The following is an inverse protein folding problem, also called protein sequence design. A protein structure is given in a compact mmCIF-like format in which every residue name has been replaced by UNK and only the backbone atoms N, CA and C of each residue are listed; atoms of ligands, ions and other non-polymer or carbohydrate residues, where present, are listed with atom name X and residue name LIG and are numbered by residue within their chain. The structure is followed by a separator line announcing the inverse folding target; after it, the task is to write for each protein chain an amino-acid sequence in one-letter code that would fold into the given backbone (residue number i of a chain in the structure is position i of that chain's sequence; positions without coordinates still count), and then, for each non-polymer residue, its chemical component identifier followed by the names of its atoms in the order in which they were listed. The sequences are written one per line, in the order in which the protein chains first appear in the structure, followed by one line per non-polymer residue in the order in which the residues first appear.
data_IF_909468444471
#
_entry.id   IF_909468444471
#
_cell.length_a   1.000
_cell.length_b   1.000
_cell.length_c   1.000
_cell.angle_alpha   90.00
_cell.angle_beta   90.00
_cell.angle_gamma   90.00
#
_symmetry.space_group_name_H-M   'P 1'
#
loop_
_entity.id
_entity.type
_entity.pdbx_description
1 polymer ?
#
# COMPACT_ATOMS: atom_id res chain seq x y z
N UNK A 1 67.85 47.94 29.60
CA UNK A 1 67.19 49.48 30.26
C UNK A 1 66.54 49.79 29.31
N UNK A 2 65.26 50.67 28.99
CA UNK A 2 63.93 50.23 28.26
C UNK A 2 62.88 49.23 28.24
N UNK A 3 62.21 49.64 28.93
CA UNK A 3 60.71 50.51 29.53
C UNK A 3 59.38 50.11 28.92
N UNK A 4 58.89 49.58 30.03
CA UNK A 4 57.35 49.05 29.62
C UNK A 4 56.54 50.31 29.60
N UNK A 5 55.72 50.04 28.82
CA UNK A 5 54.02 50.92 28.67
C UNK A 5 53.09 49.58 28.31
N UNK A 6 52.07 49.58 29.09
CA UNK A 6 51.18 48.58 29.22
C UNK A 6 50.20 49.37 28.81
N UNK A 7 49.04 48.14 27.28
CA UNK A 7 48.14 48.60 26.67
C UNK A 7 46.97 47.85 27.56
N UNK A 8 46.34 48.38 28.08
CA UNK A 8 45.25 48.05 28.12
C UNK A 8 44.43 47.15 27.32
N UNK A 9 44.02 46.45 27.82
CA UNK A 9 43.37 45.47 26.43
C UNK A 9 41.76 45.28 27.42
N UNK A 10 40.96 46.54 27.19
CA UNK A 10 39.30 46.31 26.94
C UNK A 10 38.85 45.18 26.87
N UNK A 11 38.74 44.05 28.02
CA UNK A 11 37.85 43.26 27.93
C UNK A 11 36.34 43.61 27.90
N UNK A 12 35.96 44.11 26.85
CA UNK A 12 34.48 44.11 26.24
C UNK A 12 33.39 42.62 26.91
N UNK A 13 32.87 42.88 28.14
CA UNK A 13 32.15 41.97 28.46
C UNK A 13 30.63 41.83 27.43
N UNK A 14 31.03 41.20 26.56
CA UNK A 14 30.09 40.80 25.57
C UNK A 14 29.19 39.97 26.69
N UNK A 15 28.29 40.90 27.21
CA UNK A 15 27.08 39.96 27.91
C UNK A 15 26.35 39.50 27.07
N UNK A 16 25.98 37.95 26.51
CA UNK A 16 24.90 37.42 26.16
C UNK A 16 23.86 37.88 26.15
N UNK A 17 22.91 38.70 24.97
CA UNK A 17 22.12 39.60 24.61
C UNK A 17 21.05 38.08 24.81
N UNK A 18 20.17 38.48 25.71
CA UNK A 18 18.72 37.27 26.24
C UNK A 18 18.35 37.50 24.62
N UNK A 19 18.38 36.64 24.11
CA UNK A 19 17.76 36.04 22.98
C UNK A 19 16.32 35.77 22.96
N UNK A 20 15.08 36.67 22.21
CA UNK A 20 13.84 37.24 22.59
C UNK A 20 13.04 35.47 21.70
N UNK A 21 12.84 34.39 23.11
CA UNK A 21 12.56 33.08 23.12
C UNK A 21 11.21 32.90 22.56
N UNK A 22 10.49 34.21 22.84
CA UNK A 22 9.15 34.03 22.26
C UNK A 22 9.01 34.74 20.79
N UNK A 23 9.67 35.15 20.30
CA UNK A 23 9.72 35.28 18.88
C UNK A 23 10.09 34.13 18.31
N UNK A 24 10.89 33.20 18.58
CA UNK A 24 11.20 32.03 18.19
C UNK A 24 9.72 30.73 18.04
N UNK A 25 9.36 31.00 19.31
CA UNK A 25 8.16 30.23 19.61
C UNK A 25 6.81 30.60 18.34
N UNK A 26 7.04 31.77 18.06
CA UNK A 26 5.90 32.50 17.17
C UNK A 26 6.37 31.30 16.42
N UNK A 27 7.51 32.33 15.00
CA UNK A 27 7.65 31.38 14.10
C UNK A 27 7.22 29.94 13.46
N UNK A 28 7.94 29.09 14.91
CA UNK A 28 7.72 27.67 14.32
C UNK A 28 6.35 27.33 14.63
N UNK A 29 5.62 28.33 15.57
CA UNK A 29 3.73 27.71 15.50
C UNK A 29 3.31 28.15 14.03
N UNK A 30 3.92 29.58 13.23
CA UNK A 30 3.35 29.81 12.14
C UNK A 30 3.96 29.05 10.64
N UNK A 31 5.01 28.11 11.00
CA UNK A 31 5.40 26.93 10.23
C UNK A 31 4.98 25.82 9.92
N UNK A 32 4.28 25.90 11.76
CA UNK A 32 3.59 24.39 11.56
C UNK A 32 2.00 24.61 11.43
N UNK A 33 1.41 25.79 11.09
CA UNK A 33 0.51 26.29 10.56
C UNK A 33 -0.07 25.83 9.44
N UNK A 34 0.89 26.72 8.46
CA UNK A 34 1.87 26.55 7.05
C UNK A 34 1.48 25.04 6.59
N UNK A 35 2.27 24.21 7.29
CA UNK A 35 2.61 22.79 6.46
C UNK A 35 1.34 22.17 6.98
N UNK A 36 0.41 22.07 7.98
CA UNK A 36 -0.95 21.53 8.34
C UNK A 36 -1.70 21.88 7.12
N UNK A 37 -1.59 23.52 7.01
CA UNK A 37 -2.49 23.48 5.47
C UNK A 37 -2.23 23.18 4.26
N UNK A 38 -0.82 23.10 3.95
CA UNK A 38 -0.13 22.18 3.09
C UNK A 38 -0.46 20.87 3.03
N UNK A 39 -0.45 19.94 4.27
CA UNK A 39 -0.65 18.68 4.56
C UNK A 39 -2.05 18.58 3.81
N UNK A 40 -3.17 19.37 4.58
CA UNK A 40 -4.43 19.12 4.18
C UNK A 40 -5.03 18.97 2.76
N UNK A 41 -4.69 20.37 2.00
CA UNK A 41 -4.93 20.55 0.94
C UNK A 41 -4.22 19.33 0.21
N UNK A 42 -3.18 19.04 0.22
CA UNK A 42 -2.71 17.61 -0.95
C UNK A 42 -3.45 16.54 -0.38
N UNK A 43 -3.62 16.56 0.71
CA UNK A 43 -4.73 14.95 1.27
C UNK A 43 -6.21 15.19 0.81
N UNK A 44 -6.45 16.50 0.48
CA UNK A 44 -8.09 16.60 -0.13
C UNK A 44 -7.79 16.28 -1.46
N UNK A 45 -6.98 16.85 -2.26
CA UNK A 45 -6.64 16.83 -3.57
C UNK A 45 -6.49 15.41 -4.09
N UNK A 46 -5.69 14.31 -3.33
CA UNK A 46 -5.11 13.33 -3.80
C UNK A 46 -7.16 12.40 -3.43
N UNK A 47 -7.96 12.31 -2.67
CA UNK A 47 -8.62 11.97 -2.15
C UNK A 47 -9.95 12.42 -3.01
N UNK A 48 -9.56 13.55 -4.02
CA UNK A 48 -11.04 13.93 -4.89
C UNK A 48 -10.14 13.29 -6.40
N UNK A 49 -9.12 13.30 -5.74
CA UNK A 49 -8.35 11.90 -7.20
C UNK A 49 -8.59 10.45 -6.70
N UNK A 50 -9.08 9.93 -6.07
CA UNK A 50 -9.43 8.67 -5.66
C UNK A 50 -8.60 7.72 -5.05
N UNK A 51 -7.41 8.48 -4.49
CA UNK A 51 -6.65 8.22 -3.51
C UNK A 51 -7.26 7.96 -1.82
N UNK A 52 -6.83 6.57 -1.56
CA UNK A 52 -7.18 6.70 0.26
C UNK A 52 -5.75 6.61 0.86
N UNK A 53 -5.97 8.05 1.69
CA UNK A 53 -4.72 9.12 2.07
C UNK A 53 -4.47 8.81 3.57
N UNK A 54 -3.47 8.28 4.38
CA UNK A 54 -3.41 9.18 5.90
C UNK A 54 -2.53 9.32 6.32
N UNK A 55 -2.25 9.93 7.54
CA UNK A 55 -0.51 10.57 7.53
C UNK A 55 0.33 9.45 9.11
N UNK A 56 1.60 10.00 8.63
CA UNK A 56 2.20 9.26 9.53
C UNK A 56 3.36 10.40 10.39
N UNK A 57 3.41 9.96 11.52
CA UNK A 57 5.05 10.75 11.92
C UNK A 57 6.62 10.04 11.42
N UNK A 58 7.02 10.85 11.06
CA UNK A 58 8.36 10.16 10.19
C UNK A 58 9.37 10.75 11.01
N UNK A 59 10.19 9.87 11.42
CA UNK A 59 11.41 10.69 12.03
C UNK A 59 13.06 10.02 12.06
N UNK A 60 14.12 10.33 11.39
CA UNK A 60 15.46 9.84 11.09
C UNK A 60 16.03 9.79 12.57
N UNK A 61 16.27 8.46 12.48
CA UNK A 61 17.00 8.01 13.66
C UNK A 61 18.38 7.18 13.53
N UNK A 62 19.34 8.25 14.05
CA UNK A 62 21.36 8.16 13.56
C UNK A 62 21.56 7.31 13.96
N UNK A 63 20.86 6.79 15.40
CA UNK A 63 21.70 5.34 15.89
C UNK A 63 21.11 4.22 15.39
N UNK A 64 19.91 4.18 14.24
CA UNK A 64 19.27 3.09 13.90
C UNK A 64 20.78 2.38 12.95
N UNK A 65 19.91 0.95 13.08
CA UNK A 65 21.22 -0.03 11.72
C UNK A 65 22.58 0.27 12.56
N UNK A 66 23.22 0.09 13.19
CA UNK A 66 24.36 0.25 13.82
C UNK A 66 25.06 1.59 13.35
N UNK A 67 24.33 2.38 13.51
CA UNK A 67 24.74 4.11 13.52
C UNK A 67 25.02 4.48 11.76
N UNK A 68 24.21 3.49 11.04
CA UNK A 68 24.09 3.70 9.65
C UNK A 68 23.12 4.99 9.26
N UNK A 69 21.94 4.99 10.67
CA UNK A 69 20.78 5.51 11.14
C UNK A 69 19.55 5.34 9.71
N UNK A 70 18.07 5.14 10.24
CA UNK A 70 16.93 4.94 9.82
C UNK A 70 15.74 5.42 10.14
N UNK A 71 14.84 5.24 8.98
CA UNK A 71 13.54 5.69 9.35
C UNK A 71 12.61 5.24 10.04
N UNK A 72 12.09 6.08 11.11
CA UNK A 72 11.11 5.36 11.62
C UNK A 72 9.61 5.95 11.42
N UNK A 73 8.46 5.47 10.50
CA UNK A 73 7.79 5.92 10.34
C UNK A 73 6.34 4.82 11.29
N UNK A 74 5.36 6.22 11.82
CA UNK A 74 4.40 5.93 12.84
C UNK A 74 3.31 6.34 12.50
N UNK A 75 2.54 5.11 11.85
CA UNK A 75 1.10 5.24 10.90
C UNK A 75 0.49 5.16 12.40
N UNK A 76 -0.97 5.49 12.41
CA UNK A 76 -2.22 4.73 12.81
C UNK A 76 -2.42 3.81 12.90
N UNK A 77 -2.56 2.62 13.93
CA UNK A 77 -2.65 1.87 14.37
C UNK A 77 -3.78 0.90 13.15
N UNK A 78 -4.85 1.45 13.05
CA UNK A 78 -5.94 0.85 12.01
C UNK A 78 -5.86 1.24 10.71
N UNK A 79 -5.12 2.47 9.97
CA UNK A 79 -4.75 2.89 9.09
C UNK A 79 -5.32 1.45 7.79
N UNK A 80 -5.11 0.37 7.65
CA UNK A 80 -5.51 -0.86 7.12
C UNK A 80 -6.88 -0.50 6.49
N UNK A 81 -7.79 0.01 7.88
CA UNK A 81 -9.40 0.01 7.23
C UNK A 81 -9.72 1.13 6.97
N UNK A 82 -8.64 2.36 6.51
CA UNK A 82 -9.40 3.90 6.36
C UNK A 82 -9.93 3.67 4.90
N UNK A 83 -10.67 3.87 4.43
CA UNK A 83 -11.49 4.29 3.18
C UNK A 83 -11.59 5.59 2.60
N UNK A 84 -12.00 5.81 1.35
CA UNK A 84 -12.20 7.19 0.83
C UNK A 84 -13.03 8.55 1.26
N UNK A 85 -14.43 7.56 2.06
CA UNK A 85 -15.06 8.04 2.74
C UNK A 85 -14.48 8.76 4.43
N UNK A 86 -13.76 7.89 4.86
CA UNK A 86 -13.59 8.08 6.09
C UNK A 86 -12.15 8.18 6.40
N UNK A 87 -10.62 8.49 5.52
CA UNK A 87 -9.49 8.16 5.39
C UNK A 87 -9.27 9.53 6.10
N UNK A 88 -9.92 10.96 5.78
CA UNK A 88 -9.86 12.17 6.22
C UNK A 88 -9.98 12.87 7.84
N UNK A 89 -10.56 11.56 8.25
CA UNK A 89 -10.81 11.90 9.53
C UNK A 89 -10.06 11.80 10.56
N UNK A 90 -9.72 12.72 12.08
CA UNK A 90 -8.86 12.17 12.87
C UNK A 90 -8.38 10.97 13.40
N UNK A 91 -8.92 9.89 12.85
CA UNK A 91 -8.67 8.77 13.06
C UNK A 91 -7.73 8.08 12.55
N UNK A 92 -7.36 8.33 11.41
CA UNK A 92 -6.22 8.14 9.98
C UNK A 92 -5.33 9.76 9.60
N UNK A 93 -5.75 10.87 9.56
CA UNK A 93 -5.47 11.89 9.39
C UNK A 93 -5.13 13.23 10.39
N UNK A 94 -4.08 13.42 10.46
CA UNK A 94 -3.19 14.25 11.89
C UNK A 94 -2.27 15.50 10.39
N UNK A 95 -3.10 16.92 10.22
CA UNK A 95 -2.50 17.66 9.96
C UNK A 95 -1.24 18.35 9.85
N UNK A 96 -0.45 17.66 11.15
CA UNK A 96 0.64 18.18 11.77
C UNK A 96 1.95 17.26 11.35
N UNK A 97 1.36 15.84 11.19
CA UNK A 97 2.08 14.83 10.75
C UNK A 97 2.91 15.51 9.43
N UNK A 98 4.21 14.69 9.55
CA UNK A 98 5.31 15.15 8.14
C UNK A 98 4.58 14.25 7.44
N UNK A 99 4.13 12.92 7.03
CA UNK A 99 4.42 12.07 5.67
C UNK A 99 3.01 11.98 5.65
N UNK A 100 2.36 12.11 4.24
CA UNK A 100 1.72 11.34 3.78
C UNK A 100 1.51 10.41 2.98
N UNK A 101 0.85 9.34 3.13
CA UNK A 101 0.59 7.58 2.73
C UNK A 101 -0.41 7.73 2.02
N UNK A 102 -0.23 6.72 0.96
CA UNK A 102 -1.22 6.16 -0.05
C UNK A 102 -1.41 4.86 0.91
N UNK A 103 -2.66 4.13 1.17
CA UNK A 103 -3.28 2.85 1.20
C UNK A 103 -3.86 2.73 -0.08
N UNK A 104 -2.48 1.72 -0.32
CA UNK A 104 -2.39 1.27 -2.11
C UNK A 104 -3.73 0.20 -2.08
N UNK A 105 -3.81 -0.81 -1.27
CA UNK A 105 -5.32 -1.85 -1.77
C UNK A 105 -6.55 -0.91 -1.78
N UNK A 106 -6.17 -0.04 -0.72
CA UNK A 106 -8.17 0.43 -0.41
C UNK A 106 -7.97 1.67 -1.71
N UNK A 107 -6.81 1.95 -2.47
CA UNK A 107 -6.73 3.04 -3.32
C UNK A 107 -7.11 2.07 -4.89
N UNK A 108 -6.76 0.78 -4.91
CA UNK A 108 -6.96 0.35 -5.89
C UNK A 108 -4.83 0.62 -7.01
N UNK A 109 -3.97 0.76 -6.13
CA UNK A 109 -2.94 1.26 -6.69
C UNK A 109 -2.22 0.32 -6.99
N UNK A 110 -0.66 0.09 -7.52
CA UNK A 110 0.49 -0.61 -7.13
C UNK A 110 2.00 0.20 -7.41
N UNK A 111 2.31 0.15 -7.06
CA UNK A 111 3.95 0.67 -6.78
C UNK A 111 4.88 0.07 -6.44
N UNK A 112 5.47 0.11 -7.80
CA UNK A 112 7.41 -0.35 -7.93
C UNK A 112 8.13 0.89 -7.13
N UNK A 113 8.93 0.40 -5.92
CA UNK A 113 9.78 0.68 -5.43
C UNK A 113 11.16 0.70 -5.07
N UNK A 114 11.87 1.54 -6.25
CA UNK A 114 12.98 1.75 -6.23
C UNK A 114 13.91 2.42 -5.34
N UNK A 115 14.61 1.77 -4.63
CA UNK A 115 15.11 1.86 -3.54
C UNK A 115 16.96 2.27 -3.70
N UNK A 116 18.08 3.42 -3.37
CA UNK A 116 18.91 3.15 -3.75
C UNK A 116 19.87 2.25 -2.97
N UNK A 117 19.48 1.98 -1.87
CA UNK A 117 20.06 1.20 -0.87
C UNK A 117 20.31 -0.16 -1.38
N UNK A 118 19.81 -0.93 -2.05
CA UNK A 118 19.68 -2.28 -2.48
C UNK A 118 19.72 -2.56 -4.14
N UNK A 119 20.30 -1.82 -4.56
CA UNK A 119 20.49 -1.26 -6.31
C UNK A 119 19.10 -1.21 -6.64
N UNK A 120 18.37 -0.85 -6.38
CA UNK A 120 17.29 -0.33 -6.89
C UNK A 120 16.75 0.99 -7.92
N UNK A 121 18.14 1.56 -8.36
CA UNK A 121 18.24 2.39 -9.24
C UNK A 121 18.80 1.97 -10.52
N UNK A 122 20.09 0.90 -9.75
CA UNK A 122 20.81 0.13 -11.24
C UNK A 122 19.45 -0.71 -11.88
N UNK A 123 19.17 -1.34 -11.13
CA UNK A 123 17.96 -2.00 -11.95
C UNK A 123 16.59 -1.23 -12.40
N UNK A 124 16.12 -0.32 -12.18
CA UNK A 124 15.35 0.26 -12.58
C UNK A 124 16.46 0.98 -14.08
N UNK A 125 17.64 1.64 -14.15
CA UNK A 125 18.26 1.97 -15.37
C UNK A 125 18.55 0.88 -16.14
N UNK A 126 18.72 -0.15 -15.84
CA UNK A 126 18.60 -1.41 -16.79
C UNK A 126 17.48 -1.83 -17.35
N UNK A 127 16.09 -1.93 -16.59
CA UNK A 127 14.90 -2.05 -17.16
C UNK A 127 14.68 -0.86 -18.03
N UNK A 128 15.18 0.32 -17.83
CA UNK A 128 14.86 1.68 -18.75
C UNK A 128 15.54 1.53 -19.99
N UNK A 129 16.49 0.88 -20.22
CA UNK A 129 17.84 0.54 -21.25
C UNK A 129 17.21 -0.48 -21.96
N UNK A 130 16.90 -1.88 -21.17
CA UNK A 130 16.31 -2.58 -21.92
C UNK A 130 14.25 -2.13 -22.50
N UNK A 131 13.79 -2.26 -21.91
CA UNK A 131 12.28 -1.81 -21.98
C UNK A 131 11.73 -0.37 -22.33
N UNK A 132 12.61 0.90 -22.72
CA UNK A 132 12.24 2.15 -22.64
C UNK A 132 11.93 2.53 -21.33
N UNK A 133 11.65 3.67 -21.18
CA UNK A 133 11.47 4.36 -19.84
C UNK A 133 10.05 3.74 -19.63
N UNK A 134 9.69 4.19 -18.51
CA UNK A 134 8.13 3.60 -17.71
C UNK A 134 7.50 4.67 -18.23
N UNK A 135 6.13 4.47 -18.92
CA UNK A 135 4.91 5.80 -18.92
C UNK A 135 4.23 5.84 -17.94
N UNK A 136 4.59 6.01 -16.94
CA UNK A 136 3.83 6.59 -15.71
C UNK A 136 4.08 7.20 -14.84
N UNK A 137 3.48 7.74 -13.48
CA UNK A 137 3.99 8.83 -12.79
C UNK A 137 5.38 8.00 -12.02
N UNK A 138 6.14 9.41 -11.84
CA UNK A 138 7.11 8.76 -11.09
C UNK A 138 7.08 10.06 -9.79
N UNK A 139 7.64 9.51 -8.41
CA UNK A 139 7.78 10.12 -7.42
C UNK A 139 8.96 9.97 -6.87
N UNK A 140 9.81 10.58 -6.93
CA UNK A 140 11.31 10.46 -5.59
C UNK A 140 10.76 11.06 -4.34
N UNK A 141 11.56 9.89 -4.31
CA UNK A 141 11.68 9.89 -2.40
C UNK A 141 12.39 10.60 -1.75
N UNK A 142 12.26 10.77 -0.20
CA UNK A 142 13.34 11.56 0.66
C UNK A 142 14.49 10.95 0.62
N UNK A 143 14.88 9.42 0.74
CA UNK A 143 16.26 8.72 0.53
C UNK A 143 16.58 8.74 -1.01
N UNK A 144 16.18 9.59 -2.05
CA UNK A 144 16.64 9.53 -3.52
C UNK A 144 16.68 8.49 -4.38
N UNK A 145 15.63 7.63 -4.01
CA UNK A 145 15.20 6.68 -5.22
C UNK A 145 13.42 6.82 -5.42
N UNK A 146 13.44 6.44 -6.54
CA UNK A 146 11.82 6.53 -7.24
C UNK A 146 10.83 5.41 -6.90
N UNK A 147 9.25 6.10 -6.79
CA UNK A 147 8.29 5.41 -6.57
C UNK A 147 7.87 5.43 -7.72
N UNK A 148 6.94 4.57 -8.86
CA UNK A 148 6.28 4.67 -10.01
C UNK A 148 5.00 3.53 -9.82
N UNK A 149 3.99 4.45 -10.03
CA UNK A 149 2.60 4.24 -10.01
C UNK A 149 2.03 4.01 -11.46
N UNK A 150 1.07 2.62 -10.44
CA UNK A 150 0.23 1.82 -11.89
C UNK A 150 -1.08 1.39 -11.22
N UNK A 151 -1.86 1.24 -12.17
CA UNK A 151 -3.72 1.07 -11.51
C UNK A 151 -3.92 -0.15 -11.51
N UNK A 152 -4.31 -1.45 -10.40
CA UNK A 152 -3.69 -2.44 -10.00
C UNK A 152 -5.43 -2.51 -11.18
N UNK A 153 -6.29 -2.48 -11.19
CA UNK A 153 -7.54 -2.61 -12.37
C UNK A 153 -7.01 -2.88 -13.67
N UNK A 154 -6.49 -1.67 -14.02
CA UNK A 154 -5.89 -1.69 -15.11
C UNK A 154 -4.88 -2.61 -15.81
N UNK A 155 -3.78 -3.17 -14.87
CA UNK A 155 -3.30 -4.38 -14.03
C UNK A 155 -3.74 -5.84 -14.71
N UNK A 156 -4.67 -6.34 -14.15
CA UNK A 156 -5.42 -7.43 -14.11
C UNK A 156 -6.34 -7.21 -15.90
N UNK A 157 -6.91 -6.10 -16.21
CA UNK A 157 -7.62 -6.17 -18.00
C UNK A 157 -6.48 -6.39 -18.67
N UNK A 158 -5.12 -5.58 -18.14
CA UNK A 158 -3.57 -6.52 -19.04
C UNK A 158 -3.37 -7.91 -19.00
N UNK A 159 -3.98 -8.33 -18.35
CA UNK A 159 -3.31 -9.74 -18.00
C UNK A 159 -2.63 -10.02 -16.71
N UNK A 160 -2.26 -9.03 -15.66
CA UNK A 160 -2.09 -9.74 -14.42
C UNK A 160 -2.86 -10.66 -13.58
N UNK A 161 -2.45 -11.59 -13.57
CA UNK A 161 -3.23 -13.07 -12.36
C UNK A 161 -3.90 -12.44 -11.43
N UNK A 162 -4.97 -12.71 -10.90
CA UNK A 162 -5.80 -11.80 -10.11
C UNK A 162 -5.59 -12.49 -8.49
N UNK A 163 -4.57 -13.93 -8.95
CA UNK A 163 -4.05 -14.08 -7.67
C UNK A 163 -2.54 -13.88 -7.65
N UNK A 164 -1.95 -12.99 -8.58
CA UNK A 164 -0.46 -12.73 -8.67
C UNK A 164 -0.38 -11.99 -7.31
N UNK A 165 0.60 -12.08 -6.55
CA UNK A 165 0.73 -11.43 -4.95
C UNK A 165 1.52 -10.04 -5.98
N UNK A 166 1.26 -8.76 -5.79
CA UNK A 166 1.39 -7.18 -5.70
C UNK A 166 1.60 -6.59 -4.23
N UNK A 167 2.31 -7.69 -3.65
CA UNK A 167 3.10 -6.84 -2.04
C UNK A 167 4.47 -7.55 -1.86
N UNK A 168 5.42 -7.11 -2.06
CA UNK A 168 7.13 -7.79 -1.78
C UNK A 168 8.03 -6.83 -1.77
N UNK A 169 8.79 -7.33 -1.00
CA UNK A 169 10.06 -6.64 -0.90
C UNK A 169 11.09 -7.60 -1.74
N UNK A 170 11.95 -7.22 -2.44
CA UNK A 170 13.32 -7.62 -3.56
C UNK A 170 12.70 -8.06 -4.69
N UNK A 171 12.04 -8.30 -5.51
CA UNK A 171 11.83 -8.97 -6.70
C UNK A 171 12.97 -9.77 -6.61
N UNK A 172 12.41 -11.33 -6.88
CA UNK A 172 12.97 -12.95 -7.57
C UNK A 172 13.09 -12.80 -9.48
N UNK A 173 13.86 -12.37 -9.62
CA UNK A 173 14.32 -12.85 -11.16
C UNK A 173 14.78 -14.15 -11.85
N UNK A 174 14.55 -14.43 -12.82
CA UNK A 174 15.27 -15.60 -13.78
C UNK A 174 16.32 -14.73 -14.42
N UNK A 175 17.41 -15.04 -13.42
CA UNK A 175 18.68 -14.52 -14.61
C UNK A 175 19.67 -15.61 -14.86
N UNK A 176 19.83 -15.77 -16.36
CA UNK A 176 20.82 -16.70 -16.61
C UNK A 176 22.41 -16.71 -16.47
N UNK A 177 22.91 -17.60 -15.68
CA UNK A 177 24.09 -17.43 -14.95
C UNK A 177 25.54 -17.45 -16.23
N UNK A 178 25.94 -16.65 -16.31
CA UNK A 178 27.01 -16.32 -16.96
C UNK A 178 28.30 -17.15 -17.15
N UNK A 179 28.52 -17.83 -15.87
CA UNK A 179 29.76 -19.06 -15.97
C UNK A 179 28.94 -20.22 -16.00
N UNK A 180 28.04 -20.50 -15.52
CA UNK A 180 26.92 -22.16 -15.61
C UNK A 180 25.93 -22.29 -16.84
N UNK A 181 25.72 -21.18 -17.28
CA UNK A 181 24.70 -21.09 -18.63
C UNK A 181 23.14 -21.35 -18.04
N UNK A 182 23.12 -21.61 -16.71
CA UNK A 182 21.75 -22.31 -16.17
C UNK A 182 21.07 -21.13 -15.34
N UNK A 183 19.85 -21.23 -15.42
CA UNK A 183 18.95 -20.14 -15.14
C UNK A 183 19.33 -20.21 -13.63
N UNK A 184 19.25 -18.99 -12.71
CA UNK A 184 19.18 -19.10 -11.06
C UNK A 184 18.54 -17.75 -10.76
N UNK A 185 17.73 -17.97 -9.62
CA UNK A 185 16.77 -16.89 -9.22
C UNK A 185 17.81 -15.89 -8.48
N UNK A 186 17.54 -14.76 -8.54
CA UNK A 186 18.55 -13.46 -8.55
C UNK A 186 17.09 -12.68 -8.24
N UNK A 187 17.73 -11.97 -6.49
CA UNK A 187 16.77 -10.53 -5.70
C UNK A 187 17.44 -10.07 -6.01
N UNK A 188 16.42 -8.67 -6.37
CA UNK A 188 16.89 -7.30 -7.45
C UNK A 188 16.07 -6.51 -6.12
N UNK A 189 16.87 -5.25 -6.25
CA UNK A 189 16.65 -4.10 -5.11
C UNK A 189 15.18 -3.38 -5.70
N UNK A 190 13.79 -4.09 -6.19
CA UNK A 190 12.88 -3.34 -6.26
C UNK A 190 12.00 -4.05 -5.36
N UNK A 191 11.26 -3.36 -5.12
CA UNK A 191 9.90 -3.29 -3.81
C UNK A 191 8.97 -3.53 -4.94
N UNK A 192 7.40 -3.78 -4.12
CA UNK A 192 6.02 -3.43 -4.63
C UNK A 192 5.23 -3.65 -3.85
N UNK A 193 4.56 -2.17 -3.44
CA UNK A 193 3.27 -1.97 -3.14
C UNK A 193 1.98 -1.75 -3.57
N UNK A 194 1.44 -2.63 -3.48
CA UNK A 194 0.11 -3.06 -4.04
C UNK A 194 -1.02 -3.72 -3.35
N UNK A 195 -1.70 -4.27 -3.79
CA UNK A 195 -3.27 -4.56 -2.96
C UNK A 195 -3.29 -6.39 -2.24
N UNK A 196 -2.34 -6.98 -2.58
CA UNK A 196 -2.69 -8.38 -2.13
C UNK A 196 -1.92 -8.56 -0.37
N UNK A 197 -1.99 -7.37 0.21
CA UNK A 197 -1.27 -7.65 1.59
C UNK A 197 -1.38 -6.25 2.37
N UNK A 198 -2.69 -5.25 2.05
CA UNK A 198 -2.83 -3.65 2.56
C UNK A 198 -1.51 -3.03 3.01
N UNK A 199 -0.66 -2.46 1.36
CA UNK A 199 0.63 -1.75 1.34
C UNK A 199 0.52 -0.61 1.64
N UNK A 200 1.16 0.01 2.28
CA UNK A 200 1.35 2.13 2.55
C UNK A 200 2.12 1.99 1.58
N UNK A 201 2.19 3.50 0.68
CA UNK A 201 3.58 4.10 0.37
C UNK A 201 3.56 5.70 0.33
N UNK A 202 4.80 6.33 1.08
CA UNK A 202 4.94 7.50 0.96
C UNK A 202 4.84 8.43 -0.38
N UNK A 203 3.99 9.53 -0.30
CA UNK A 203 3.52 10.33 -1.29
C UNK A 203 3.93 11.98 -1.10
N UNK A 204 3.86 12.65 -2.10
CA UNK A 204 4.06 14.14 -1.91
C UNK A 204 2.50 14.56 -1.05
N UNK A 205 3.08 15.72 -0.56
CA UNK A 205 4.01 16.55 0.05
C UNK A 205 5.09 15.97 1.39
N UNK A 206 5.14 14.68 1.45
CA UNK A 206 5.92 14.16 2.50
C UNK A 206 6.92 14.72 2.72
N UNK A 207 7.97 14.78 3.99
CA UNK A 207 8.80 15.57 4.43
C UNK A 207 9.73 15.20 5.59
N UNK A 208 10.72 14.92 6.14
CA UNK A 208 11.64 14.85 7.36
C UNK A 208 12.58 15.28 7.25
N UNK A 209 13.61 15.83 8.37
CA UNK A 209 14.42 15.60 8.80
C UNK A 209 15.23 14.36 8.48
N UNK A 210 16.78 14.67 7.78
CA UNK A 210 17.71 13.43 7.79
C UNK A 210 18.81 14.47 7.79
N UNK A 211 19.46 14.31 8.56
CA UNK A 211 21.34 14.61 8.87
C UNK A 211 21.51 16.35 8.93
N UNK A 212 19.91 16.70 9.23
CA UNK A 212 20.58 18.39 9.10
C UNK A 212 19.85 18.74 7.80
N UNK A 213 19.53 17.41 6.91
CA UNK A 213 19.06 18.24 5.56
C UNK A 213 17.46 17.91 5.58
N UNK A 214 16.35 18.48 4.87
CA UNK A 214 15.19 18.19 4.61
C UNK A 214 14.58 17.38 3.38
N UNK A 215 14.76 16.12 3.64
CA UNK A 215 14.01 14.75 2.67
C UNK A 215 12.95 15.29 2.29
N UNK A 216 12.50 15.05 1.25
CA UNK A 216 11.32 15.29 0.41
C UNK A 216 10.85 14.29 -1.08
N UNK A 217 8.96 14.15 -0.50
CA UNK A 217 9.00 13.15 -1.82
C UNK A 217 8.19 14.61 -2.72
N UNK A 218 8.68 14.55 -3.89
CA UNK A 218 8.40 15.08 -5.11
C UNK A 218 7.88 14.36 -6.33
N UNK A 219 6.98 15.10 -6.97
CA UNK A 219 6.63 14.21 -8.64
C UNK A 219 7.36 14.65 -9.18
N UNK A 220 8.26 13.81 -10.29
CA UNK A 220 9.28 13.93 -11.09
C UNK A 220 8.37 14.58 -12.41
N UNK A 221 9.14 15.95 -12.45
CA UNK A 221 9.00 17.00 -13.81
C UNK A 221 7.73 17.47 -13.36
N UNK A 222 7.57 17.96 -12.09
CA UNK A 222 6.55 18.54 -11.12
C UNK A 222 5.33 18.48 -11.19
N UNK A 223 4.46 18.89 -10.94
CA UNK A 223 2.91 18.80 -10.28
C UNK A 223 2.67 18.37 -9.38
N UNK A 224 1.07 17.61 -9.69
CA UNK A 224 0.24 16.43 -8.66
C UNK A 224 0.41 14.86 -9.31
N UNK A 225 0.01 14.31 -8.25
CA UNK A 225 -0.29 12.72 -9.21
C UNK A 225 -1.64 12.66 -9.86
N UNK A 226 -1.93 12.00 -10.98
CA UNK A 226 -3.45 11.86 -11.85
C UNK A 226 -4.02 11.20 -10.95
N UNK A 227 -5.49 11.00 -11.72
CA UNK A 227 -6.72 10.07 -11.34
C UNK A 227 -6.01 8.89 -10.76
N UNK A 228 -6.45 7.90 -9.65
CA UNK A 228 -6.05 6.71 -9.43
C UNK A 228 -6.66 6.09 -10.52
N UNK A 229 -7.46 6.67 -11.20
CA UNK A 229 -8.28 5.82 -12.56
C UNK A 229 -7.58 5.73 -13.65
N UNK A 230 -6.67 6.99 -14.38
CA UNK A 230 -6.57 7.42 -15.17
C UNK A 230 -4.48 6.78 -15.15
N UNK A 231 -4.21 6.09 -13.80
CA UNK A 231 -3.00 5.61 -13.83
C UNK A 231 -3.02 4.40 -14.68
N UNK A 232 -1.55 4.46 -15.85
CA UNK A 232 -1.24 3.01 -16.17
C UNK A 232 -1.47 1.87 -15.83
N UNK A 233 -1.61 0.55 -16.57
CA UNK A 233 -1.23 -1.08 -16.34
C UNK A 233 0.09 -1.00 -15.90
N UNK A 234 0.58 -1.58 -15.36
CA UNK A 234 1.67 -2.30 -15.28
C UNK A 234 2.29 -2.71 -16.74
N UNK A 235 3.40 -2.52 -17.06
CA UNK A 235 3.88 -3.20 -18.38
C UNK A 235 3.92 -4.47 -19.04
N UNK A 236 3.61 -4.92 -20.18
CA UNK A 236 3.57 -6.34 -20.58
C UNK A 236 4.26 -7.36 -19.28
N UNK A 237 5.50 -6.91 -20.12
CA UNK A 237 7.04 -7.60 -19.77
C UNK A 237 6.98 -7.76 -17.85
N UNK A 238 6.24 -7.04 -16.99
CA UNK A 238 6.50 -6.71 -15.92
C UNK A 238 5.31 -7.63 -15.57
N UNK A 239 4.07 -7.69 -16.40
CA UNK A 239 3.15 -8.90 -16.09
C UNK A 239 3.72 -9.67 -16.18
N UNK A 240 4.27 -10.36 -16.50
CA UNK A 240 4.52 -12.21 -17.54
C UNK A 240 5.98 -12.38 -15.79
N UNK A 241 6.43 -11.75 -15.57
CA UNK A 241 7.03 -11.89 -14.41
C UNK A 241 7.01 -12.19 -13.23
N UNK A 242 5.90 -11.40 -13.19
CA UNK A 242 5.18 -11.33 -11.89
C UNK A 242 3.94 -12.31 -12.35
N UNK A 243 2.87 -13.11 -12.82
CA UNK A 243 2.68 -13.88 -13.33
C UNK A 243 3.63 -15.49 -13.15
N UNK A 244 4.80 -15.23 -13.56
CA UNK A 244 5.55 -16.26 -13.69
C UNK A 244 6.37 -16.73 -12.13
N UNK A 245 6.64 -15.77 -11.17
CA UNK A 245 6.18 -15.73 -10.46
C UNK A 245 5.40 -16.78 -9.39
N UNK A 246 3.75 -15.68 -9.52
CA UNK A 246 3.25 -16.48 -8.79
C UNK A 246 2.98 -17.90 -8.98
N UNK A 247 3.22 -18.29 -10.53
CA UNK A 247 2.91 -19.89 -10.44
C UNK A 247 3.97 -20.49 -10.11
N UNK A 248 5.07 -20.11 -9.61
CA UNK A 248 6.31 -21.11 -8.75
C UNK A 248 6.05 -21.15 -7.48
N UNK A 249 5.50 -20.18 -6.86
CA UNK A 249 4.81 -20.08 -5.32
C UNK A 249 3.99 -21.31 -5.00
N UNK A 250 3.12 -21.26 -6.15
CA UNK A 250 1.93 -22.69 -5.65
C UNK A 250 2.32 -24.24 -6.04
N UNK A 251 3.44 -24.40 -6.37
CA UNK A 251 4.26 -25.69 -6.99
C UNK A 251 4.34 -26.61 -6.04
N UNK A 252 5.14 -26.20 -4.60
CA UNK A 252 5.72 -27.06 -4.31
C UNK A 252 5.58 -26.78 -2.60
N UNK A 253 4.37 -26.82 -2.32
CA UNK A 253 4.51 -27.72 -1.15
C UNK A 253 4.07 -28.99 -1.65
N UNK A 254 5.39 -29.82 -1.19
CA UNK A 254 5.17 -31.04 -1.57
C UNK A 254 5.17 -31.75 -0.14
N UNK A 255 4.31 -32.15 -0.10
CA UNK A 255 3.67 -33.19 0.36
C UNK A 255 5.05 -34.13 1.15
N UNK A 256 5.60 -34.56 2.59
CA UNK A 256 6.69 -35.58 2.50
C UNK A 256 5.43 -36.74 1.95
N UNK A 257 6.59 -37.88 1.51
CA UNK A 257 6.05 -38.98 0.97
C UNK A 257 4.98 -39.72 1.83
N UNK A 258 3.40 -39.25 1.19
CA UNK A 258 2.44 -40.52 1.74
C UNK A 258 2.76 -41.58 0.53
N UNK A 259 2.53 -42.92 0.52
CA UNK A 259 2.66 -43.74 0.28
C UNK A 259 1.11 -43.49 -0.85
N UNK A 260 1.89 -44.04 -2.23
CA UNK A 260 0.73 -44.98 -3.02
C UNK A 260 -0.56 -44.79 -2.93
N UNK A 261 -1.49 -44.71 -3.54
CA UNK A 261 -2.14 -45.35 -4.36
C UNK A 261 -2.64 -44.83 -5.43
N UNK A 262 -3.06 -45.42 -6.60
CA UNK A 262 -3.18 -45.35 -8.10
C UNK A 262 -4.50 -44.76 -8.19
N UNK A 263 -4.83 -43.81 -9.30
CA UNK A 263 -5.68 -43.64 -10.03
C UNK A 263 -6.13 -42.85 -11.35
N UNK A 264 -6.16 -43.18 -12.66
CA UNK A 264 -5.81 -42.46 -13.84
C UNK A 264 -7.02 -41.98 -14.31
N UNK A 265 -6.66 -40.44 -14.43
CA UNK A 265 -8.11 -39.89 -15.66
C UNK A 265 -7.27 -38.26 -16.22
N UNK A 266 -7.31 -38.22 -17.51
CA UNK A 266 -6.99 -37.14 -18.20
C UNK A 266 -8.00 -35.73 -18.27
N UNK A 267 -7.98 -34.74 -17.86
CA UNK A 267 -8.69 -33.66 -18.28
C UNK A 267 -8.34 -32.15 -18.72
N UNK A 268 -8.15 -32.36 -19.85
CA UNK A 268 -8.13 -31.10 -20.59
C UNK A 268 -8.85 -30.16 -20.45
N UNK A 269 -8.68 -28.55 -19.82
CA UNK A 269 -9.75 -27.62 -20.48
C UNK A 269 -9.54 -26.64 -20.96
N UNK A 270 -9.82 -26.27 -21.81
CA UNK A 270 -9.78 -24.76 -23.03
C UNK A 270 -10.06 -23.63 -22.32
N UNK A 271 -9.49 -22.55 -22.73
CA UNK A 271 -10.04 -20.99 -22.69
C UNK A 271 -11.83 -20.86 -23.14
N UNK A 272 -12.57 -20.64 -22.39
CA UNK A 272 -13.62 -19.75 -22.54
C UNK A 272 -14.03 -18.59 -21.93
N UNK A 273 -14.50 -17.38 -22.92
CA UNK A 273 -14.39 -16.29 -22.54
C UNK A 273 -15.21 -16.10 -20.92
N UNK A 274 -14.48 -15.26 -20.63
CA UNK A 274 -15.42 -14.34 -19.29
C UNK A 274 -16.89 -13.49 -19.78
N UNK A 275 -17.62 -14.22 -19.74
CA UNK A 275 -19.02 -14.04 -19.83
C UNK A 275 -19.18 -14.02 -18.03
N UNK A 276 -20.24 -12.88 -17.46
CA UNK A 276 -20.28 -12.69 -16.44
C UNK A 276 -20.95 -13.51 -16.05
N UNK A 277 -20.52 -14.33 -14.96
CA UNK A 277 -21.00 -15.90 -14.22
C UNK A 277 -22.39 -15.81 -14.20
N UNK A 278 -22.85 -16.84 -14.46
CA UNK A 278 -25.04 -17.11 -14.11
C UNK A 278 -25.23 -17.23 -13.31
N UNK A 279 -25.28 -16.21 -12.15
CA UNK A 279 -25.67 -16.26 -10.99
C UNK A 279 -27.20 -16.91 -10.41
N UNK A 280 -27.76 -17.57 -11.81
CA UNK A 280 -28.86 -18.47 -11.50
C UNK A 280 -28.47 -19.57 -11.55
N UNK A 281 -26.90 -20.07 -11.52
CA UNK A 281 -26.31 -21.53 -11.55
C UNK A 281 -26.41 -21.76 -10.13
N UNK A 282 -26.57 -22.91 -9.75
CA UNK A 282 -26.90 -23.73 -8.32
C UNK A 282 -25.69 -23.89 -7.69
N UNK A 283 -24.37 -24.81 -8.90
CA UNK A 283 -23.61 -25.04 -8.46
C UNK A 283 -22.41 -23.91 -7.88
N UNK A 284 -23.04 -22.29 -8.40
CA UNK A 284 -21.80 -21.43 -8.65
C UNK A 284 -22.56 -20.43 -7.27
N UNK A 285 -23.40 -20.43 -6.90
CA UNK A 285 -24.81 -20.16 -5.60
C UNK A 285 -23.95 -20.75 -4.32
N UNK A 286 -24.16 -22.29 -4.61
CA UNK A 286 -23.49 -23.11 -3.50
C UNK A 286 -22.46 -22.61 -3.06
N UNK A 287 -21.22 -22.86 -3.62
CA UNK A 287 -19.46 -22.15 -3.92
C UNK A 287 -19.36 -21.23 -2.74
N UNK A 288 -20.69 -20.19 -3.48
CA UNK A 288 -20.38 -18.36 -2.53
C UNK A 288 -21.03 -18.81 -1.28
N UNK A 289 -21.87 -19.51 -0.89
CA UNK A 289 -22.24 -19.50 -0.05
C UNK A 289 -21.34 -20.34 1.00
N UNK A 290 -20.46 -21.50 0.76
CA UNK A 290 -19.52 -22.23 1.23
C UNK A 290 -18.53 -21.27 1.72
N UNK A 291 -18.14 -20.17 1.06
CA UNK A 291 -16.90 -19.24 1.37
C UNK A 291 -17.46 -18.14 2.04
N UNK A 292 -18.84 -17.76 1.87
CA UNK A 292 -19.25 -16.88 2.76
C UNK A 292 -19.83 -17.66 4.04
N UNK A 293 -20.05 -18.93 4.56
CA UNK A 293 -19.77 -19.72 5.63
C UNK A 293 -18.23 -19.42 5.92
N UNK A 294 -17.49 -19.88 5.40
CA UNK A 294 -16.36 -20.01 6.45
C UNK A 294 -15.52 -18.64 6.53
N UNK A 295 -16.04 -17.78 6.05
CA UNK A 295 -15.48 -16.21 6.74
C UNK A 295 -16.43 -16.02 7.64
N UNK A 296 -17.80 -16.38 7.51
CA UNK A 296 -18.42 -16.19 8.71
C UNK A 296 -18.14 -17.09 9.96
N UNK A 297 -17.76 -18.26 9.61
CA UNK A 297 -17.28 -18.79 11.08
C UNK A 297 -16.07 -18.06 11.22
N UNK A 298 -14.77 -17.67 10.72
CA UNK A 298 -13.62 -17.27 10.93
C UNK A 298 -14.00 -15.90 11.89
N UNK A 299 -15.18 -15.61 11.66
CA UNK A 299 -15.16 -14.11 12.95
C UNK A 299 -16.15 -14.51 13.83
N UNK A 300 -16.55 -15.97 13.82
CA UNK A 300 -17.18 -16.56 15.38
C UNK A 300 -18.22 -16.69 14.92
N UNK A 301 -18.97 -16.52 13.64
CA UNK A 301 -20.33 -16.55 13.39
C UNK A 301 -20.48 -18.08 12.81
N UNK A 302 -20.92 -19.07 13.61
CA UNK A 302 -21.62 -20.19 13.65
C UNK A 302 -22.66 -20.23 13.61
N UNK A 303 -23.74 -19.24 13.22
CA UNK A 303 -25.30 -19.34 13.69
C UNK A 303 -25.85 -19.03 12.19
N UNK A 304 -25.30 -18.40 11.71
CA UNK A 304 -25.59 -17.95 10.32
C UNK A 304 -26.06 -18.85 9.18
N UNK A 305 -27.27 -19.18 9.06
CA UNK A 305 -27.77 -19.96 8.06
C UNK A 305 -28.28 -19.03 6.74
N UNK A 306 -27.69 -19.74 5.53
CA UNK A 306 -28.10 -19.22 4.55
C UNK A 306 -29.68 -19.31 4.19
N UNK A 307 -30.22 -18.66 3.38
CA UNK A 307 -31.83 -18.14 3.45
C UNK A 307 -32.18 -18.04 1.94
N UNK A 308 -31.27 -17.47 1.34
CA UNK A 308 -32.04 -16.94 -0.24
C UNK A 308 -30.80 -16.12 -0.84
N UNK A 309 -30.74 -16.16 -2.14
CA UNK A 309 -30.33 -14.89 -2.72
C UNK A 309 -31.40 -14.72 -3.86
N UNK A 310 -31.21 -13.09 -4.19
CA UNK A 310 -32.01 -12.52 -4.65
C UNK A 310 -31.31 -11.08 -5.88
N UNK A 311 -31.54 -10.58 -6.98
CA UNK A 311 -30.71 -9.84 -8.04
C UNK A 311 -30.64 -8.50 -6.86
N UNK A 312 -29.84 -7.73 -6.93
CA UNK A 312 -29.64 -6.51 -6.12
C UNK A 312 -30.24 -5.34 -6.87
N UNK A 313 -31.26 -4.94 -6.41
CA UNK A 313 -31.75 -3.96 -7.26
C UNK A 313 -30.68 -2.54 -6.65
N UNK A 314 -29.70 -2.48 -5.72
CA UNK A 314 -29.49 -1.42 -5.81
C UNK A 314 -27.60 -1.38 -5.68
N UNK A 315 -27.05 -2.19 -6.00
CA UNK A 315 -25.47 -3.07 -6.66
C UNK A 315 -25.05 -3.04 -8.06
N UNK A 316 -26.13 -2.69 -8.81
CA UNK A 316 -26.22 -2.18 -9.88
C UNK A 316 -27.09 -4.02 -11.11
N UNK A 317 -27.05 -3.52 -12.30
CA UNK A 317 -27.36 -5.06 -13.12
C UNK A 317 -26.01 -6.02 -13.21
N UNK A 318 -27.03 -7.16 -12.43
CA UNK A 318 -26.26 -8.34 -12.68
C UNK A 318 -25.44 -8.29 -10.97
N UNK A 319 -25.42 -7.68 -10.23
CA UNK A 319 -25.30 -7.82 -8.58
C UNK A 319 -26.32 -8.72 -8.11
N UNK A 320 -25.92 -9.43 -6.76
CA UNK A 320 -26.85 -10.75 -6.43
C UNK A 320 -26.53 -10.44 -4.72
N UNK A 321 -27.78 -10.45 -4.31
CA UNK A 321 -27.81 -10.24 -2.66
C UNK A 321 -28.33 -11.33 -1.79
N UNK A 322 -27.29 -11.70 -0.91
CA UNK A 322 -27.21 -12.83 -0.09
C UNK A 322 -28.11 -12.56 1.03
N UNK A 323 -28.88 -13.63 1.25
CA UNK A 323 -29.58 -13.09 2.68
C UNK A 323 -29.29 -14.44 3.64
N UNK A 324 -28.74 -14.09 4.81
CA UNK A 324 -28.73 -15.07 5.85
C UNK A 324 -29.49 -14.60 7.46
N UNK A 325 -30.10 -15.69 8.03
CA UNK A 325 -31.25 -15.60 8.98
C UNK A 325 -30.12 -16.20 10.21
N UNK A 326 -30.34 -16.04 11.22
CA UNK A 326 -29.94 -17.06 12.55
C UNK A 326 -30.69 -17.82 12.59
N UNK A 327 -30.05 -18.67 13.20
CA UNK A 327 -30.49 -19.91 13.48
C UNK A 327 -31.32 -19.81 14.95
N UNK A 328 -32.11 -20.63 15.38
CA UNK A 328 -33.41 -20.23 16.70
C UNK A 328 -32.37 -20.19 17.69
N UNK A 329 -31.17 -20.15 17.84
CA UNK A 329 -29.86 -20.01 18.95
C UNK A 329 -29.99 -18.22 19.12
N UNK A 330 -30.06 -17.40 18.34
CA UNK A 330 -30.34 -15.81 18.29
C UNK A 330 -28.58 -15.81 18.27
N UNK A 331 -28.10 -14.68 17.28
CA UNK A 331 -27.36 -13.45 17.79
C UNK A 331 -27.35 -12.39 19.29
N UNK A 332 -26.15 -12.41 20.01
CA UNK A 332 -25.87 -11.44 20.59
C UNK A 332 -25.00 -10.78 19.56
N UNK A 333 -25.55 -9.32 18.69
CA UNK A 333 -24.29 -8.94 18.09
C UNK A 333 -24.19 -8.17 19.31
N UNK A 334 -22.81 -8.01 18.92
CA UNK A 334 -21.76 -7.44 20.19
C UNK A 334 -21.96 -5.92 20.13
N UNK A 335 -22.00 -5.25 19.34
CA UNK A 335 -22.50 -3.81 18.84
C UNK A 335 -24.10 -3.57 19.03
N UNK A 336 -24.77 -4.04 19.74
CA UNK A 336 -26.20 -4.07 19.84
C UNK A 336 -26.80 -3.98 21.42
N UNK A 337 -26.99 -2.55 21.63
CA UNK A 337 -27.53 -2.56 23.02
C UNK A 337 -28.81 -3.49 23.63
N UNK A 338 -28.46 -3.72 24.47
CA UNK A 338 -29.55 -4.99 25.69
C UNK A 338 -30.87 -4.74 25.01
N UNK A 339 -31.48 -5.57 24.17
CA UNK A 339 -32.77 -5.77 23.55
C UNK A 339 -33.11 -5.47 22.16
N UNK A 340 -31.97 -4.88 21.56
CA UNK A 340 -31.99 -4.37 19.79
C UNK A 340 -31.98 -6.20 19.43
N UNK A 341 -32.67 -7.04 18.86
CA UNK A 341 -32.39 -8.11 18.57
C UNK A 341 -33.14 -7.75 17.02
N UNK A 342 -32.03 -7.26 15.81
CA UNK A 342 -32.54 -7.79 14.30
C UNK A 342 -32.19 -9.22 13.84
N UNK A 343 -33.33 -9.56 12.97
CA UNK A 343 -33.53 -10.86 12.40
C UNK A 343 -32.69 -10.94 11.27
N UNK A 344 -32.28 -9.72 10.95
CA UNK A 344 -31.76 -9.88 9.71
C UNK A 344 -30.57 -9.14 8.97
N UNK A 345 -29.63 -9.93 8.68
CA UNK A 345 -28.10 -9.18 8.31
C UNK A 345 -28.53 -9.51 6.43
N UNK A 346 -28.01 -9.00 5.41
CA UNK A 346 -27.92 -8.96 4.04
C UNK A 346 -26.59 -8.59 3.42
N UNK A 347 -26.08 -8.85 2.71
CA UNK A 347 -24.67 -9.10 2.37
C UNK A 347 -24.80 -8.66 1.06
N UNK A 348 -24.36 -7.70 0.25
CA UNK A 348 -24.16 -7.68 -1.06
C UNK A 348 -23.12 -7.32 -1.57
N UNK A 349 -22.99 -8.20 -2.20
CA UNK A 349 -21.48 -8.47 -3.25
C UNK A 349 -21.89 -7.74 -5.30
N UNK A 350 -20.84 -6.68 -5.52
CA UNK A 350 -20.74 -6.61 -7.02
C UNK A 350 -20.49 -7.06 -7.66
N UNK A 351 -20.97 -7.23 -9.10
CA UNK A 351 -20.16 -7.83 -10.26
C UNK A 351 -18.93 -7.15 -10.45
#
# INVERSE_FOLDING_TARGET
DNEETASDNEMLDDCPQAVDTAQDHRLADQERKMGASTMEIAARDLVAKGYVVFTASTQWDAKAKRGKGGKKMIPPRDWPASTLADCLTDRFFQPYNNTLLINTAASGVVVLDFDVGDGGMEQLALWETEHGAFDAPRVRTGSGGVHIYFSHRRSLASGLGVETPTHFAKLELRVRDPTSGKEVLKKVGVDMRGVSSNGMIACPPSSYERLGETARYTVDGGGELPLAEDLPPLPKWLIEILNERASRGSGERSEGPSEVLSGAGPSARASAGFEAPDLTDRGLQQEVVEVMRGMLSSFGDNSSVFSKAEPSTVAGLGAVMYHWRNDGGGRMCPYAEEGACSRTAATILGS
#
